data_IF_523706404117
#
_entry.id   IF_523706404117
#
_cell.length_a   1.000
_cell.length_b   1.000
_cell.length_c   1.000
_cell.angle_alpha   90.00
_cell.angle_beta   90.00
_cell.angle_gamma   90.00
#
_symmetry.space_group_name_H-M   'P 1'
#
loop_
_entity.id
_entity.type
_entity.pdbx_description
1 polymer ?
#
# COMPACT_ATOMS: atom_id res chain seq x y z
N UNK A 1 2.44 3.36 17.34
CA UNK A 1 2.02 4.34 15.96
C UNK A 1 0.65 3.77 15.95
N UNK A 2 -0.37 5.07 15.82
CA UNK A 2 -1.67 4.38 15.52
C UNK A 2 -2.23 4.51 13.91
N UNK A 3 -2.52 3.36 12.96
CA UNK A 3 -2.61 3.50 11.76
C UNK A 3 -3.18 4.61 11.18
N UNK A 4 -4.32 5.88 12.11
CA UNK A 4 -4.69 6.91 11.37
C UNK A 4 -3.26 7.96 11.50
N UNK A 5 -2.15 7.75 11.87
CA UNK A 5 -1.05 8.86 12.16
C UNK A 5 -0.42 8.64 10.64
N UNK A 6 -0.43 7.66 9.70
CA UNK A 6 -0.10 7.20 8.76
C UNK A 6 -0.89 7.82 7.14
N UNK A 7 -2.09 8.38 7.27
CA UNK A 7 -2.95 9.23 6.54
C UNK A 7 -2.34 10.26 6.27
N UNK A 8 -2.47 10.39 4.81
CA UNK A 8 -1.20 11.57 4.38
C UNK A 8 0.08 11.27 3.86
N UNK A 9 0.72 10.53 4.93
CA UNK A 9 2.01 9.96 4.67
C UNK A 9 2.23 9.24 3.48
N UNK A 10 3.24 9.62 2.91
CA UNK A 10 4.01 8.71 1.74
C UNK A 10 4.62 7.32 2.78
N UNK A 11 3.68 6.10 1.95
CA UNK A 11 4.31 5.03 2.04
C UNK A 11 4.70 3.94 0.80
N UNK A 12 5.30 2.94 1.36
CA UNK A 12 5.92 1.56 0.56
C UNK A 12 4.75 1.23 0.73
N UNK A 13 4.51 0.00 -0.44
CA UNK A 13 3.51 -0.89 -0.46
C UNK A 13 3.96 -1.81 -0.95
N UNK A 14 3.71 -3.28 0.13
CA UNK A 14 4.26 -4.67 -0.47
C UNK A 14 3.58 -5.31 -0.69
N UNK A 15 2.95 -5.89 -2.13
CA UNK A 15 1.82 -6.70 -2.18
C UNK A 15 2.75 -8.26 -1.76
N UNK A 16 1.81 -9.01 -1.00
CA UNK A 16 1.77 -10.21 -0.54
C UNK A 16 1.24 -10.79 -1.35
N UNK A 17 1.31 -11.09 -2.55
CA UNK A 17 1.11 -12.42 -3.63
C UNK A 17 1.12 -13.49 -2.69
N UNK A 18 -0.71 -14.15 -2.65
CA UNK A 18 -0.68 -15.76 -1.64
C UNK A 18 -0.46 -16.88 -2.63
N UNK A 19 0.36 -16.61 -3.69
CA UNK A 19 1.10 -18.29 -4.13
C UNK A 19 2.81 -17.94 -4.09
N UNK A 20 3.50 -18.46 -3.49
CA UNK A 20 5.22 -18.79 -3.27
C UNK A 20 6.32 -17.50 -2.62
N UNK A 21 6.05 -17.55 -1.38
CA UNK A 21 7.38 -17.03 -0.84
C UNK A 21 8.36 -17.38 -1.84
N UNK A 22 8.68 -17.97 -2.45
CA UNK A 22 10.02 -18.26 -2.97
C UNK A 22 10.11 -18.30 -4.65
N UNK A 23 9.10 -17.30 -5.47
CA UNK A 23 9.42 -17.47 -7.07
C UNK A 23 8.79 -16.08 -7.49
N UNK A 24 8.42 -15.00 -7.24
CA UNK A 24 7.78 -13.51 -7.58
C UNK A 24 8.45 -12.34 -7.03
N UNK A 25 9.22 -11.86 -7.69
CA UNK A 25 9.84 -10.78 -7.13
C UNK A 25 8.16 -9.78 -6.68
N UNK A 26 8.75 -9.52 -4.86
CA UNK A 26 7.16 -9.17 -4.24
C UNK A 26 7.37 -7.34 -5.41
N UNK A 27 5.94 -7.79 -5.79
CA UNK A 27 5.34 -6.50 -5.99
C UNK A 27 5.50 -5.18 -5.29
N UNK A 28 6.04 -4.23 -5.47
CA UNK A 28 6.43 -2.86 -4.61
C UNK A 28 5.57 -1.70 -5.39
N UNK A 29 4.81 -0.64 -4.72
CA UNK A 29 5.03 0.19 -5.26
C UNK A 29 4.93 1.83 -4.40
N UNK A 30 4.94 3.00 -4.88
CA UNK A 30 5.14 4.08 -3.34
C UNK A 30 3.66 4.34 -3.83
N UNK A 31 2.82 5.13 -2.83
CA UNK A 31 1.44 6.19 -2.79
C UNK A 31 2.03 7.07 -1.29
N UNK A 32 0.96 7.60 -1.17
CA UNK A 32 0.42 8.19 -0.27
C UNK A 32 -1.04 7.28 0.77
N UNK A 33 -1.26 6.95 1.88
CA UNK A 33 -1.88 6.59 2.60
C UNK A 33 -3.29 7.18 2.62
N UNK A 34 -4.36 7.05 1.93
CA UNK A 34 -5.40 8.51 2.08
C UNK A 34 -6.26 8.02 3.13
N UNK A 35 -6.09 6.59 3.16
CA UNK A 35 -7.49 6.10 4.79
C UNK A 35 -7.06 5.07 4.81
N UNK A 36 -8.06 4.17 5.90
CA UNK A 36 -8.25 2.43 6.06
C UNK A 36 -9.56 1.97 6.49
N UNK A 37 -10.33 1.92 5.45
CA UNK A 37 -11.85 1.55 5.88
C UNK A 37 -11.74 -0.12 5.66
N UNK A 38 -12.86 -0.77 6.72
CA UNK A 38 -13.54 -1.97 6.62
C UNK A 38 -12.24 -2.87 6.21
N UNK A 39 -11.12 -2.93 7.05
CA UNK A 39 -10.01 -3.55 6.62
C UNK A 39 -9.37 -3.82 5.28
N UNK A 40 -9.21 -2.38 4.73
CA UNK A 40 -8.90 -2.31 3.62
C UNK A 40 -8.02 -1.08 3.66
N UNK A 41 -6.78 -1.14 2.77
CA UNK A 41 -5.92 0.54 2.51
C UNK A 41 -6.64 0.89 1.61
N UNK A 42 -7.16 2.80 1.90
CA UNK A 42 -7.17 2.96 0.49
C UNK A 42 -5.83 4.14 0.39
N UNK A 43 -5.28 3.92 -1.23
CA UNK A 43 -3.98 4.34 -1.30
C UNK A 43 -3.65 5.13 -2.71
N UNK A 44 -3.49 5.98 -2.72
CA UNK A 44 -3.76 7.59 -4.19
C UNK A 44 -1.99 7.11 -4.10
N UNK A 45 -1.67 6.46 -5.74
CA UNK A 45 -0.38 5.86 -6.48
C UNK A 45 -0.39 6.97 -7.57
N UNK A 46 0.81 7.80 -7.74
CA UNK A 46 1.16 8.38 -8.97
C UNK A 46 1.65 7.40 -10.19
N UNK A 47 1.27 7.13 -11.19
CA UNK A 47 2.17 6.45 -12.13
C UNK A 47 1.48 7.33 -13.94
N UNK A 48 3.11 7.68 -14.24
CA UNK A 48 2.84 8.53 -15.56
C UNK A 48 2.52 9.67 -15.82
N UNK A 49 2.64 10.31 -14.52
CA UNK A 49 2.04 11.17 -14.40
C UNK A 49 0.04 11.54 -13.88
N UNK A 50 -0.47 10.53 -13.47
CA UNK A 50 -1.81 10.33 -13.37
C UNK A 50 -1.66 9.59 -11.90
N UNK A 51 -2.65 10.58 -10.73
CA UNK A 51 -3.01 9.69 -9.61
C UNK A 51 -4.19 8.91 -10.23
N UNK A 52 -4.33 7.71 -9.20
CA UNK A 52 -5.49 6.70 -9.17
C UNK A 52 -5.23 6.44 -7.75
N UNK A 53 -7.00 5.62 -7.24
CA UNK A 53 -6.67 5.20 -6.21
C UNK A 53 -6.88 4.03 -6.21
N UNK A 54 -5.97 3.15 -5.12
CA UNK A 54 -5.84 1.62 -4.84
C UNK A 54 -6.17 1.33 -3.80
N UNK A 55 -6.85 0.20 -3.68
CA UNK A 55 -7.66 0.32 -2.45
C UNK A 55 -7.04 -1.74 -2.55
N UNK A 56 -6.39 -1.91 -1.20
CA UNK A 56 -5.65 -3.24 -1.14
C UNK A 56 -6.47 -3.86 0.30
N UNK A 57 -7.18 -4.76 0.69
CA UNK A 57 -7.00 -5.53 1.57
C UNK A 57 -5.56 -5.70 2.48
N UNK A 58 -5.86 -5.10 4.10
CA UNK A 58 -4.75 -5.25 5.10
C UNK A 58 -4.46 -6.64 4.67
N UNK A 59 -5.24 -7.99 4.73
CA UNK A 59 -4.13 -9.29 4.95
C UNK A 59 -3.61 -9.84 3.29
N UNK A 60 -3.80 -8.81 2.14
CA UNK A 60 -3.12 -9.21 1.12
C UNK A 60 -1.49 -7.67 0.79
N UNK A 61 -1.50 -7.13 1.76
CA UNK A 61 -0.40 -6.37 1.74
C UNK A 61 0.51 -6.19 3.07
N UNK A 62 1.66 -5.24 2.74
CA UNK A 62 2.64 -4.43 4.12
C UNK A 62 2.23 -2.76 3.63
N UNK A 63 2.47 -2.06 4.90
CA UNK A 63 2.76 -1.02 4.11
C UNK A 63 4.10 -0.17 5.19
N UNK A 64 4.52 0.07 4.52
CA UNK A 64 6.18 0.84 5.23
C UNK A 64 5.95 2.03 5.22
N UNK A 65 6.10 3.08 6.41
CA UNK A 65 6.54 4.85 6.30
C UNK A 65 8.07 4.61 5.76
N UNK A 66 8.31 5.73 4.63
CA UNK A 66 9.79 6.13 4.17
C UNK A 66 10.07 7.01 4.88
N UNK A 67 10.82 6.49 5.62
CA UNK A 67 11.40 8.00 6.58
C UNK A 67 11.87 9.36 5.49
#
# INVERSE_FOLDING_TARGET
MILNDLIDRKIEVMILNQAQENLSPRLRFDGILKGVDQGTYIIERTSDGKSELVVLPIGLCRINTMQ
#
